data_IF_530333647009
#
_entry.id   IF_530333647009
#
_cell.length_a   1.000
_cell.length_b   1.000
_cell.length_c   1.000
_cell.angle_alpha   90.00
_cell.angle_beta   90.00
_cell.angle_gamma   90.00
#
_symmetry.space_group_name_H-M   'P 1'
#
loop_
_entity.id
_entity.type
_entity.pdbx_description
1 polymer ?
#
# COMPACT_ATOMS: atom_id res chain seq x y z
N UNK A 1 44.28 27.98 -1.63
CA UNK A 1 42.46 28.20 -1.36
C UNK A 1 41.38 28.35 -1.82
N UNK A 2 41.25 29.32 -3.30
CA UNK A 2 40.52 29.07 -4.34
C UNK A 2 39.92 27.81 -4.66
N UNK A 3 40.73 26.95 -5.18
CA UNK A 3 40.69 25.92 -5.45
C UNK A 3 39.80 24.69 -4.23
N UNK A 4 40.11 24.58 -3.11
CA UNK A 4 39.99 24.11 -1.92
C UNK A 4 38.03 24.44 -1.76
N UNK A 5 38.21 25.89 -1.68
CA UNK A 5 36.76 26.44 -1.93
C UNK A 5 35.65 25.73 -2.98
N UNK A 6 36.10 26.08 -4.07
CA UNK A 6 35.44 25.50 -5.41
C UNK A 6 34.87 24.37 -5.11
N UNK A 7 36.09 23.48 -4.96
CA UNK A 7 35.62 21.62 -4.51
C UNK A 7 34.00 21.64 -3.57
N UNK A 8 34.50 21.99 -2.17
CA UNK A 8 33.79 22.03 -0.92
C UNK A 8 32.16 22.93 -2.11
N UNK A 9 32.30 24.26 -2.61
CA UNK A 9 31.23 24.67 -2.92
C UNK A 9 30.43 23.73 -4.26
N UNK A 10 31.00 22.87 -5.01
CA UNK A 10 30.79 21.94 -5.37
C UNK A 10 30.11 20.62 -4.94
N UNK A 11 30.99 20.00 -3.90
CA UNK A 11 30.10 18.94 -3.41
C UNK A 11 29.18 19.15 -2.29
N UNK A 12 28.93 20.40 -1.85
CA UNK A 12 27.66 20.98 -1.09
C UNK A 12 26.64 20.98 -1.86
N UNK A 13 27.19 21.83 -3.17
CA UNK A 13 25.65 22.01 -3.93
C UNK A 13 25.04 21.06 -4.48
N UNK A 14 26.35 19.87 -5.03
CA UNK A 14 25.73 18.21 -5.45
C UNK A 14 24.84 17.32 -4.51
N UNK A 15 25.38 17.81 -2.59
CA UNK A 15 24.53 17.27 -1.88
C UNK A 15 23.48 17.50 -1.60
N UNK A 16 23.16 18.83 -1.89
CA UNK A 16 21.83 19.53 -1.80
C UNK A 16 20.51 18.97 -3.09
N UNK A 17 21.44 19.38 -3.90
CA UNK A 17 20.40 18.75 -4.70
C UNK A 17 20.40 17.61 -5.69
N UNK A 18 20.98 16.48 -4.54
CA UNK A 18 20.63 15.08 -4.51
C UNK A 18 20.10 15.01 -3.47
N UNK A 19 19.55 15.34 -2.41
CA UNK A 19 18.66 15.85 -1.65
C UNK A 19 16.87 16.32 -1.62
N UNK A 20 17.25 17.15 -2.81
CA UNK A 20 16.16 18.15 -3.24
C UNK A 20 15.22 16.68 -4.23
N UNK A 21 15.85 15.94 -5.09
CA UNK A 21 15.72 15.18 -6.18
C UNK A 21 15.20 14.15 -5.59
N UNK A 22 15.88 13.59 -4.22
CA UNK A 22 15.69 12.45 -3.84
C UNK A 22 13.85 12.71 -3.01
N UNK A 23 13.83 13.63 -2.65
CA UNK A 23 12.37 14.42 -1.88
C UNK A 23 11.14 14.26 -2.99
N UNK A 24 11.50 14.40 -4.09
CA UNK A 24 10.80 14.18 -5.52
C UNK A 24 10.74 13.37 -5.69
N UNK A 25 11.64 11.93 -5.66
CA UNK A 25 11.58 11.10 -6.50
C UNK A 25 10.26 10.03 -5.14
N UNK A 26 9.29 9.89 -5.72
CA UNK A 26 8.60 8.87 -5.15
C UNK A 26 8.55 7.40 -5.03
N UNK A 27 9.64 7.15 -4.54
CA UNK A 27 10.41 5.53 -4.81
C UNK A 27 9.66 4.95 -3.17
N UNK A 28 8.85 3.94 -3.28
CA UNK A 28 8.11 3.14 -2.08
C UNK A 28 9.72 3.35 -1.19
N UNK A 29 9.39 3.49 -0.09
CA UNK A 29 10.41 2.91 1.21
C UNK A 29 9.72 1.80 1.44
N UNK A 30 10.82 0.36 1.05
CA UNK A 30 10.86 -0.93 1.15
C UNK A 30 10.31 -1.13 2.67
N UNK A 31 10.56 -0.16 3.82
CA UNK A 31 10.68 -0.75 5.13
C UNK A 31 9.00 0.17 5.68
N UNK A 32 8.93 0.86 5.08
CA UNK A 32 7.60 1.64 5.32
C UNK A 32 6.36 0.35 4.29
N UNK A 33 6.47 0.11 3.44
CA UNK A 33 5.63 -1.14 2.95
C UNK A 33 5.72 -2.24 3.75
N UNK A 34 6.48 -2.75 4.18
CA UNK A 34 6.54 -3.53 5.04
C UNK A 34 6.09 -3.57 6.22
N UNK A 35 6.04 -2.54 6.96
CA UNK A 35 5.43 -1.49 8.16
C UNK A 35 3.71 -1.73 7.97
N UNK A 36 3.70 -1.46 6.69
CA UNK A 36 2.57 -0.89 6.69
C UNK A 36 1.11 -2.70 6.38
N UNK A 37 2.39 -3.27 5.72
CA UNK A 37 1.59 -4.66 5.40
C UNK A 37 1.38 -5.38 6.79
N UNK A 38 2.46 -5.63 7.95
CA UNK A 38 1.98 -5.63 9.34
C UNK A 38 1.24 -5.34 9.87
N UNK A 39 1.13 -4.08 10.19
CA UNK A 39 0.08 -3.09 10.32
C UNK A 39 -1.38 -3.71 10.71
N UNK A 40 -1.90 -3.83 8.79
CA UNK A 40 -3.17 -3.87 8.27
C UNK A 40 -2.79 -5.83 8.71
N UNK A 41 -1.91 -6.73 8.61
CA UNK A 41 -2.59 -8.58 9.09
C UNK A 41 -2.81 -8.26 10.21
N UNK A 42 -1.83 -7.82 11.07
CA UNK A 42 -2.35 -7.92 13.10
C UNK A 42 -3.90 -7.36 13.27
N UNK A 43 -4.24 -6.88 11.81
CA UNK A 43 -6.16 -5.93 12.22
C UNK A 43 -6.80 -7.15 10.82
N UNK A 44 -6.17 -7.80 10.49
CA UNK A 44 -6.69 -8.07 8.87
C UNK A 44 -8.40 -9.24 9.05
N UNK A 45 -9.19 -8.64 8.90
CA UNK A 45 -10.65 -9.13 8.95
C UNK A 45 -10.60 -10.53 7.59
N UNK A 46 -11.93 -11.27 7.94
CA UNK A 46 -11.80 -12.43 6.32
C UNK A 46 -12.18 -12.01 5.42
N UNK A 47 -12.96 -10.64 5.40
CA UNK A 47 -12.99 -10.07 3.99
C UNK A 47 -12.08 -9.42 3.54
N UNK A 48 -10.72 -8.47 4.52
CA UNK A 48 -10.12 -7.88 3.51
C UNK A 48 -9.32 -9.18 3.03
N UNK A 49 -9.17 -9.71 1.32
CA UNK A 49 -8.96 -10.63 0.84
C UNK A 49 -7.46 -10.37 0.18
N UNK A 50 -7.45 -9.37 0.18
CA UNK A 50 -5.96 -9.19 -0.12
C UNK A 50 -5.73 -7.29 -0.79
N UNK A 51 -4.41 -7.06 -0.41
CA UNK A 51 -3.96 -5.80 -1.08
C UNK A 51 -2.86 -5.94 -2.21
N UNK A 52 -3.46 -4.87 -3.67
CA UNK A 52 -2.34 -4.85 -4.68
C UNK A 52 -1.87 -3.42 -4.64
N UNK A 53 -0.57 -2.76 -5.44
CA UNK A 53 -0.26 -1.71 -5.54
C UNK A 53 0.14 -1.09 -5.05
N UNK A 54 0.08 -1.30 -3.56
CA UNK A 54 0.93 -1.14 -2.45
C UNK A 54 2.16 0.37 -2.73
N UNK A 55 2.22 1.46 -2.58
CA UNK A 55 3.26 2.28 -2.76
C UNK A 55 3.21 3.31 -1.59
N UNK A 56 4.36 3.40 -0.54
CA UNK A 56 4.37 4.18 0.26
C UNK A 56 5.41 5.04 0.76
N UNK A 57 5.43 6.48 0.86
CA UNK A 57 6.49 7.42 0.78
C UNK A 57 6.53 8.75 1.81
N UNK A 58 7.71 9.10 2.63
CA UNK A 58 7.20 10.53 2.99
C UNK A 58 7.55 11.24 2.64
N UNK A 59 6.79 12.33 2.90
CA UNK A 59 7.49 13.54 2.42
C UNK A 59 7.22 14.81 3.80
N UNK A 60 8.59 15.60 4.03
CA UNK A 60 8.18 16.04 5.66
C UNK A 60 8.40 15.15 6.56
N UNK A 61 6.94 15.77 7.52
CA UNK A 61 5.90 15.06 8.67
C UNK A 61 4.82 14.15 7.66
N UNK A 62 4.64 14.15 6.83
CA UNK A 62 3.80 13.61 6.24
C UNK A 62 3.62 11.90 5.41
N UNK A 63 3.22 11.28 5.54
CA UNK A 63 3.35 9.59 5.10
C UNK A 63 1.87 9.56 4.29
N UNK A 64 2.44 9.27 3.47
CA UNK A 64 1.15 9.16 1.54
C UNK A 64 1.53 7.50 1.35
N UNK A 65 0.59 7.16 1.61
CA UNK A 65 0.17 6.02 1.49
C UNK A 65 -0.92 5.60 0.63
N UNK A 66 -1.33 4.80 -0.78
CA UNK A 66 -1.90 3.89 -1.54
C UNK A 66 -1.84 2.92 -1.94
N UNK A 67 -2.89 2.50 -2.12
CA UNK A 67 -3.10 0.93 -2.90
C UNK A 67 -4.67 0.47 -3.32
N UNK A 68 -4.42 -0.72 -3.20
CA UNK A 68 -5.81 -1.31 -3.63
C UNK A 68 -6.16 -2.48 -2.33
N UNK A 69 -7.49 -2.26 -1.79
CA UNK A 69 -8.28 -3.61 -1.11
C UNK A 69 -9.05 -4.09 -1.86
N UNK A 70 -8.55 -5.52 -1.85
CA UNK A 70 -9.74 -6.19 -2.45
C UNK A 70 -10.99 -7.09 -1.56
N UNK A 71 -12.37 -6.73 -1.42
CA UNK A 71 -13.16 -7.06 -0.98
C UNK A 71 -14.28 -7.95 -1.40
N UNK A 72 -15.36 -8.75 -1.30
CA UNK A 72 -15.57 -9.68 -1.58
C UNK A 72 -16.97 -8.69 -2.74
N UNK A 73 -17.22 -9.44 -3.63
CA UNK A 73 -17.67 -9.14 -4.91
C UNK A 73 -18.89 -8.82 -4.89
N UNK A 74 -19.78 -9.58 -3.78
CA UNK A 74 -21.37 -8.78 -3.36
C UNK A 74 -21.76 -8.23 -2.10
N UNK A 75 -20.43 -7.61 -1.64
CA UNK A 75 -19.95 -6.00 -0.68
C UNK A 75 -20.95 -5.06 -1.59
N UNK A 76 -22.06 -4.39 -0.78
CA UNK A 76 -23.07 -3.52 -0.77
C UNK A 76 -21.70 -2.15 -0.98
N UNK A 77 -22.13 -1.00 -1.87
CA UNK A 77 -20.80 -0.24 -2.24
C UNK A 77 -20.68 1.17 -0.69
N UNK A 78 -22.07 1.00 -0.19
CA UNK A 78 -21.71 1.40 1.76
C UNK A 78 -20.96 0.15 2.64
N UNK A 79 -21.26 -0.81 2.39
CA UNK A 79 -20.45 -1.78 3.42
C UNK A 79 -18.94 -1.56 2.94
N UNK A 80 -18.50 -1.58 1.64
CA UNK A 80 -16.97 -1.57 1.21
C UNK A 80 -16.39 -0.09 1.71
N UNK A 81 -17.17 1.00 1.50
CA UNK A 81 -16.65 2.05 2.03
C UNK A 81 -16.58 2.15 3.62
N UNK A 82 -17.55 1.87 4.48
CA UNK A 82 -17.20 1.22 5.37
C UNK A 82 -16.00 0.19 5.76
N UNK A 83 -15.58 -0.61 4.81
CA UNK A 83 -14.67 -1.47 5.67
C UNK A 83 -13.00 -0.38 5.03
N UNK A 84 -13.20 0.47 3.57
CA UNK A 84 -12.03 1.32 3.65
C UNK A 84 -11.77 2.32 4.60
N UNK A 85 -12.83 2.77 5.40
CA UNK A 85 -12.94 3.76 6.37
C UNK A 85 -12.09 3.12 7.49
N UNK A 86 -12.40 2.03 8.14
CA UNK A 86 -11.88 1.08 9.34
C UNK A 86 -10.44 1.10 8.78
N UNK A 87 -9.80 0.54 7.57
CA UNK A 87 -7.98 0.41 7.19
C UNK A 87 -7.76 2.06 7.60
N UNK A 88 -8.06 3.09 6.83
CA UNK A 88 -7.83 4.72 6.79
C UNK A 88 -7.54 4.78 8.09
N UNK A 89 -8.76 4.11 9.34
CA UNK A 89 -8.59 4.59 10.27
C UNK A 89 -7.54 3.82 11.61
N UNK A 90 -6.94 3.07 10.99
CA UNK A 90 -5.72 1.68 11.59
C UNK A 90 -4.70 2.60 11.05
N UNK A 91 -4.48 2.59 9.59
CA UNK A 91 -3.38 3.52 9.18
C UNK A 91 -2.95 4.87 9.96
N UNK A 92 -4.30 6.06 10.06
CA UNK A 92 -3.89 7.44 10.37
C UNK A 92 -4.08 7.38 12.11
N UNK A 93 -4.26 5.90 13.02
CA UNK A 93 -3.90 5.83 14.59
C UNK A 93 -2.37 5.17 14.51
N UNK A 94 -2.02 4.95 13.59
CA UNK A 94 -0.67 4.75 13.50
C UNK A 94 0.35 5.81 12.73
N UNK A 95 0.23 6.23 11.82
CA UNK A 95 0.98 7.28 11.19
C UNK A 95 0.66 8.70 10.91
N UNK A 96 -0.31 9.17 12.08
CA UNK A 96 -1.01 10.10 12.51
C UNK A 96 -2.00 10.98 11.23
N UNK A 97 -3.59 11.72 11.27
CA UNK A 97 -3.95 11.73 11.07
C UNK A 97 -3.88 12.92 9.88
N UNK A 98 -2.53 13.64 10.09
CA UNK A 98 -1.78 14.36 9.07
C UNK A 98 -1.62 13.55 7.78
N UNK A 99 -0.98 12.27 7.59
CA UNK A 99 -0.94 11.32 6.70
C UNK A 99 -2.18 11.45 5.64
N UNK A 100 -2.20 10.85 4.34
CA UNK A 100 -2.56 11.28 3.13
C UNK A 100 -2.44 9.34 2.81
N UNK A 101 -3.84 8.86 2.92
CA UNK A 101 -3.92 7.74 2.83
C UNK A 101 -5.25 7.52 1.54
N UNK A 102 -4.57 6.80 0.15
CA UNK A 102 -5.87 6.60 -0.49
C UNK A 102 -6.03 5.17 -0.46
N UNK A 103 -7.42 4.45 -0.47
CA UNK A 103 -7.44 3.53 -0.84
C UNK A 103 -9.01 3.16 -2.07
N UNK A 104 -8.42 1.97 -3.10
CA UNK A 104 -9.41 1.96 -3.78
C UNK A 104 -9.94 0.61 -3.49
N UNK A 105 -11.23 0.40 -3.35
CA UNK A 105 -11.31 -0.71 -3.69
C UNK A 105 -12.05 -1.15 -4.51
N UNK A 106 -11.73 -2.64 -4.49
CA UNK A 106 -11.88 -3.74 -5.46
C UNK A 106 -12.33 -4.76 -5.27
N UNK A 107 -12.95 -5.48 -6.36
CA UNK A 107 -14.58 -6.44 -5.72
C UNK A 107 -13.07 -7.78 -6.46
N UNK A 108 -13.29 -9.11 -5.39
CA UNK A 108 -12.93 -10.25 -5.63
C UNK A 108 -12.97 -10.74 -7.34
N UNK A 109 -11.65 -11.28 -7.72
CA UNK A 109 -11.83 -11.81 -8.84
C UNK A 109 -11.66 -13.42 -8.96
N UNK A 110 -11.85 -14.34 -10.09
CA UNK A 110 -11.56 -15.56 -10.07
C UNK A 110 -9.99 -15.88 -9.82
N UNK A 111 -8.92 -15.44 -10.07
CA UNK A 111 -7.52 -15.57 -9.75
C UNK A 111 -7.26 -15.40 -7.94
N UNK A 112 -8.18 -14.65 -7.48
CA UNK A 112 -8.16 -13.94 -6.08
C UNK A 112 -8.81 -15.25 -5.18
N UNK A 113 -9.83 -15.96 -5.52
CA UNK A 113 -11.37 -16.40 -5.02
C UNK A 113 -11.03 -17.84 -4.22
N UNK A 114 -9.44 -18.22 -4.43
CA UNK A 114 -9.11 -19.39 -3.56
C UNK A 114 -8.59 -18.64 -2.26
N UNK A 115 -8.56 -17.72 -2.06
CA UNK A 115 -7.54 -16.77 -1.31
C UNK A 115 -8.60 -16.20 0.03
N UNK A 116 -9.68 -16.08 -0.50
CA UNK A 116 -10.67 -15.15 0.20
C UNK A 116 -11.68 -16.53 1.45
N UNK A 117 -11.29 -15.87 2.71
CA UNK A 117 -12.07 -16.51 3.40
C UNK A 117 -13.35 -16.55 4.02
N UNK A 118 -14.01 -15.82 2.95
CA UNK A 118 -15.66 -15.62 2.97
C UNK A 118 -16.08 -16.81 2.53
N UNK A 119 -16.69 -17.57 3.46
CA UNK A 119 -17.54 -18.75 3.43
C UNK A 119 -19.34 -18.97 3.88
N UNK A 120 -20.04 -19.07 3.09
CA UNK A 120 -20.26 -19.50 2.27
C UNK A 120 -20.16 -18.61 0.72
N UNK A 121 -19.36 -18.94 0.05
CA UNK A 121 -19.02 -18.06 -1.02
C UNK A 121 -19.67 -18.55 -2.48
N UNK A 122 -20.65 -17.46 -2.89
CA UNK A 122 -21.32 -17.97 -4.39
C UNK A 122 -20.74 -17.80 -5.19
N UNK A 123 -19.47 -17.36 -5.34
CA UNK A 123 -18.63 -16.86 -6.96
C UNK A 123 -17.80 -18.05 -7.03
N UNK A 124 -16.87 -18.91 -5.60
CA UNK A 124 -15.89 -19.38 -5.63
C UNK A 124 -15.74 -20.50 -6.59
N UNK A 125 -15.36 -20.72 -7.71
CA UNK A 125 -15.33 -21.86 -8.68
C UNK A 125 -14.06 -23.13 -8.12
N UNK A 126 -13.40 -22.42 -7.46
CA UNK A 126 -12.03 -23.73 -6.59
C UNK A 126 -12.71 -23.89 -4.77
N UNK A 127 -11.81 -24.92 -4.29
CA UNK A 127 -11.97 -24.73 -3.43
C UNK A 127 -11.29 -23.60 -2.26
N UNK A 128 -11.26 -23.57 -1.25
CA UNK A 128 -10.48 -22.24 -0.10
C UNK A 128 -9.48 -22.96 0.00
N UNK A 129 -8.61 -21.95 -0.07
CA UNK A 129 -7.10 -21.80 0.11
C UNK A 129 -6.09 -21.18 1.17
N UNK A 130 -5.22 -21.35 1.91
CA UNK A 130 -4.71 -20.09 2.84
C UNK A 130 -4.51 -19.17 2.51
N UNK A 131 -5.34 -18.06 3.20
CA UNK A 131 -5.37 -17.14 2.42
C UNK A 131 -3.50 -16.20 2.83
N UNK A 132 -3.49 -15.96 1.58
CA UNK A 132 -1.74 -15.35 1.43
C UNK A 132 -1.69 -14.22 2.20
N UNK A 133 -0.18 -14.16 2.76
CA UNK A 133 0.23 -13.39 3.40
C UNK A 133 0.77 -11.83 2.60
N UNK A 134 0.44 -11.00 3.73
CA UNK A 134 0.72 -9.36 3.21
C UNK A 134 2.37 -8.83 3.15
N UNK A 135 2.69 -9.25 2.26
CA UNK A 135 4.30 -8.83 2.30
C UNK A 135 4.55 -7.58 1.06
N UNK A 136 5.19 -6.89 1.90
CA UNK A 136 5.70 -5.42 0.77
C UNK A 136 6.18 -5.99 0.26
N UNK A 137 6.92 -6.84 -0.35
CA UNK A 137 7.22 -6.57 -1.79
C UNK A 137 5.94 -7.32 -2.91
N UNK A 138 5.29 -8.14 -2.34
CA UNK A 138 4.26 -9.08 -3.14
C UNK A 138 3.28 -7.90 -3.53
N UNK A 139 2.53 -6.68 -2.55
CA UNK A 139 1.88 -6.06 -2.34
C UNK A 139 2.10 -4.83 -3.00
N UNK A 140 3.33 -4.44 -3.28
CA UNK A 140 3.96 -3.64 -4.03
C UNK A 140 3.10 -3.67 -5.57
N UNK A 141 3.23 -4.97 -5.98
CA UNK A 141 3.39 -5.25 -7.58
C UNK A 141 2.43 -5.12 -8.16
N UNK A 142 2.17 -4.19 -9.65
CA UNK A 142 1.09 -4.52 -10.42
C UNK A 142 0.82 -5.68 -10.77
N UNK A 143 0.00 -6.33 -10.41
CA UNK A 143 -0.37 -7.28 -10.95
C UNK A 143 -1.28 -7.26 -12.47
N UNK A 144 -0.72 -7.14 -13.15
CA UNK A 144 -1.11 -6.57 -15.09
C UNK A 144 -2.52 -7.40 -14.62
N UNK A 145 -3.49 -6.60 -14.79
CA UNK A 145 -4.96 -7.37 -14.93
C UNK A 145 -4.96 -7.55 -16.76
N UNK A 146 -5.04 -9.25 -16.83
CA UNK A 146 -4.84 -9.92 -17.58
C UNK A 146 -6.25 -9.40 -18.37
N UNK A 147 -5.71 -8.80 -19.92
CA UNK A 147 -6.91 -8.36 -20.53
C UNK A 147 -8.14 -6.98 -20.32
N UNK A 148 -7.62 -5.89 -20.63
CA UNK A 148 -8.40 -5.03 -21.16
C UNK A 148 -8.13 -5.23 -23.21
#
# INVERSE_FOLDING_TARGET
VACAVAVNILFTGYRLMRQAFAGLMREADPRLLDEICQTLSARRKPIWIGIHRLRAWRSGNRTHVDFHLILPRDLSLEAAHAEVREVEDILYAKYGAQSDVLIHADPCDAPQCPECDVDPCRWRAADAAHARLWLGDTASLDEEEPGR
#
